data_IF_554058025726
#
_entry.id   IF_554058025726
#
_cell.length_a   1.000
_cell.length_b   1.000
_cell.length_c   1.000
_cell.angle_alpha   90.00
_cell.angle_beta   90.00
_cell.angle_gamma   90.00
#
_symmetry.space_group_name_H-M   'P 1'
#
loop_
_entity.id
_entity.type
_entity.pdbx_description
1 polymer ?
#
# COMPACT_ATOMS: atom_id res chain seq x y z
N UNK A 1 -14.31 1.10 63.97
CA UNK A 1 -14.59 2.30 63.12
C UNK A 1 -13.56 2.15 61.95
N UNK A 2 -12.32 2.15 62.55
CA UNK A 2 -10.77 1.66 61.59
C UNK A 2 -10.76 0.79 60.84
N UNK A 3 -11.30 -0.69 61.63
CA UNK A 3 -11.85 -1.68 60.46
C UNK A 3 -12.64 -1.28 59.28
N UNK A 4 -13.21 -1.02 59.61
CA UNK A 4 -14.44 -0.79 58.42
C UNK A 4 -13.90 -0.12 57.25
N UNK A 5 -13.51 1.10 57.30
CA UNK A 5 -12.73 1.77 56.41
C UNK A 5 -11.78 1.05 55.48
N UNK A 6 -10.84 0.14 56.45
CA UNK A 6 -9.87 -0.65 55.81
C UNK A 6 -10.36 -1.64 55.10
N UNK A 7 -11.77 -2.05 55.19
CA UNK A 7 -12.22 -3.05 54.26
C UNK A 7 -13.09 -2.99 52.96
N UNK A 8 -13.70 -1.46 53.32
CA UNK A 8 -14.18 -0.79 52.39
C UNK A 8 -13.23 -0.05 51.15
N UNK A 9 -11.65 0.29 51.77
CA UNK A 9 -11.18 0.57 50.52
C UNK A 9 -10.50 -0.32 50.23
N UNK A 10 -10.20 -1.77 50.40
CA UNK A 10 -9.82 -2.97 50.35
C UNK A 10 -11.08 -3.26 49.08
N UNK A 11 -11.85 -3.34 48.96
CA UNK A 11 -13.08 -3.81 48.78
C UNK A 11 -12.93 -2.46 46.93
N UNK A 12 -13.12 -1.25 47.36
CA UNK A 12 -13.15 -0.55 46.33
C UNK A 12 -11.54 -0.37 45.66
N UNK A 13 -10.32 -0.79 46.36
CA UNK A 13 -9.29 -1.32 45.42
C UNK A 13 -9.76 -2.64 44.31
N UNK A 14 -10.40 -3.86 45.03
CA UNK A 14 -10.59 -4.97 44.22
C UNK A 14 -11.88 -4.91 43.10
N UNK A 15 -12.88 -4.20 43.66
CA UNK A 15 -13.43 -3.84 41.95
C UNK A 15 -12.72 -2.67 41.03
N UNK A 16 -11.69 -2.19 41.65
CA UNK A 16 -11.07 -0.88 40.50
C UNK A 16 -10.06 -1.98 39.95
N UNK A 17 -9.76 -2.84 40.09
CA UNK A 17 -8.39 -3.74 39.58
C UNK A 17 -9.60 -4.58 38.65
N UNK A 18 -10.90 -4.95 39.18
CA UNK A 18 -11.34 -6.11 37.83
C UNK A 18 -12.06 -4.98 37.11
N UNK A 19 -12.32 -3.91 37.43
CA UNK A 19 -13.03 -2.90 35.67
C UNK A 19 -11.61 -2.73 35.37
N UNK A 20 -10.74 -2.87 35.79
CA UNK A 20 -9.45 -2.49 35.42
C UNK A 20 -9.07 -3.47 34.04
N UNK A 21 -8.89 -4.88 34.52
CA UNK A 21 -8.86 -5.84 33.76
C UNK A 21 -10.07 -6.27 32.63
N UNK A 22 -11.02 -6.06 33.13
CA UNK A 22 -12.22 -6.22 31.87
C UNK A 22 -12.60 -5.21 30.68
N UNK A 23 -11.69 -3.67 31.19
CA UNK A 23 -11.56 -2.72 30.33
C UNK A 23 -10.14 -3.45 29.12
N UNK A 24 -9.46 -4.02 29.88
CA UNK A 24 -8.03 -4.60 29.19
C UNK A 24 -8.61 -5.78 28.13
N UNK A 25 -9.14 -6.42 28.50
CA UNK A 25 -9.62 -7.88 27.58
C UNK A 25 -10.88 -7.50 26.70
N UNK A 26 -11.68 -6.23 26.93
CA UNK A 26 -12.33 -5.54 25.74
C UNK A 26 -11.61 -4.84 25.00
N UNK A 27 -10.67 -4.20 25.20
CA UNK A 27 -9.41 -3.58 24.24
C UNK A 27 -8.93 -4.64 22.99
N UNK A 28 -8.52 -5.84 23.93
CA UNK A 28 -7.90 -6.67 22.95
C UNK A 28 -8.84 -7.37 22.08
N UNK A 29 -10.06 -7.59 22.10
CA UNK A 29 -11.04 -8.01 21.61
C UNK A 29 -11.49 -7.24 20.55
N UNK A 30 -11.46 -5.90 20.63
CA UNK A 30 -11.43 -5.22 19.49
C UNK A 30 -10.63 -4.70 18.71
N UNK A 31 -9.23 -4.85 19.31
CA UNK A 31 -7.93 -5.18 18.54
C UNK A 31 -7.71 -6.41 17.27
N UNK A 32 -8.39 -7.26 17.81
CA UNK A 32 -8.81 -8.82 17.52
C UNK A 32 -9.19 -8.70 16.10
N UNK A 33 -10.67 -7.58 16.41
CA UNK A 33 -11.66 -7.89 15.60
C UNK A 33 -11.36 -6.53 14.43
N UNK A 34 -9.98 -6.17 14.16
CA UNK A 34 -9.43 -4.72 13.71
C UNK A 34 -9.92 -3.38 14.24
N UNK A 35 -10.51 -3.62 14.63
CA UNK A 35 -11.86 -2.18 15.03
C UNK A 35 -10.71 -1.52 15.75
N UNK A 36 -9.80 -0.66 15.24
CA UNK A 36 -8.55 -0.36 16.25
C UNK A 36 -9.23 1.39 16.29
N UNK A 37 -10.36 2.08 15.77
CA UNK A 37 -10.98 2.95 16.80
C UNK A 37 -11.45 2.49 18.00
N UNK A 38 -12.25 2.05 18.40
CA UNK A 38 -12.42 1.26 19.20
C UNK A 38 -11.72 0.81 20.46
N UNK A 39 -10.69 0.07 19.83
CA UNK A 39 -10.07 -0.32 20.75
C UNK A 39 -8.61 0.37 21.00
N UNK A 40 -8.34 1.75 20.37
CA UNK A 40 -7.54 2.65 21.13
C UNK A 40 -8.13 3.75 22.33
N UNK A 41 -9.75 3.77 22.19
CA UNK A 41 -10.72 3.96 23.22
C UNK A 41 -10.21 3.61 24.29
N UNK A 42 -10.41 2.10 24.35
CA UNK A 42 -9.94 1.52 25.70
C UNK A 42 -8.98 0.83 26.07
N UNK A 43 -7.85 1.23 25.43
CA UNK A 43 -6.51 1.08 25.79
C UNK A 43 -6.10 2.26 26.26
N UNK A 44 -6.46 3.56 25.70
CA UNK A 44 -6.28 4.85 26.19
C UNK A 44 -6.66 4.41 28.21
N UNK A 45 -7.77 4.00 28.05
CA UNK A 45 -7.64 3.79 29.71
C UNK A 45 -7.71 2.63 30.32
N UNK A 46 -6.86 1.59 30.11
CA UNK A 46 -6.72 0.16 30.43
C UNK A 46 -5.57 0.39 31.21
N UNK A 47 -4.83 -0.22 32.22
CA UNK A 47 -3.83 -0.59 32.64
C UNK A 47 -2.30 -1.06 31.78
N UNK A 48 -1.61 0.10 31.83
CA UNK A 48 -0.09 -0.48 30.67
C UNK A 48 0.45 -1.39 31.50
N UNK A 49 0.66 -2.48 29.66
CA UNK A 49 1.45 -3.34 30.21
C UNK A 49 2.17 -3.59 28.75
N UNK A 50 3.18 -4.39 28.79
CA UNK A 50 3.82 -4.14 27.25
C UNK A 50 3.22 -4.71 25.88
N UNK A 51 2.04 -5.98 25.98
CA UNK A 51 0.81 -6.35 25.29
C UNK A 51 0.09 -4.71 24.93
N UNK A 52 -0.68 -3.94 26.01
CA UNK A 52 -1.68 -2.63 25.69
C UNK A 52 -0.52 -1.92 25.46
N UNK A 53 0.49 -1.86 25.43
CA UNK A 53 1.23 -0.75 24.42
C UNK A 53 1.65 -1.11 23.15
N UNK A 54 1.96 -2.29 22.61
CA UNK A 54 2.09 -2.98 21.81
C UNK A 54 0.90 -2.82 20.84
N UNK A 55 -0.31 -3.36 21.13
CA UNK A 55 -1.82 -3.04 20.59
C UNK A 55 -2.00 -1.83 20.59
N UNK A 56 -1.96 -1.23 21.25
CA UNK A 56 -2.12 0.47 21.24
C UNK A 56 -1.40 1.13 19.64
N UNK A 57 -0.14 0.74 19.82
CA UNK A 57 0.88 1.68 19.41
C UNK A 57 0.34 1.22 17.70
N UNK A 58 0.43 -0.02 17.70
CA UNK A 58 -0.42 -0.90 16.29
C UNK A 58 -1.67 -0.25 15.82
N UNK A 59 -2.67 -0.14 17.01
CA UNK A 59 -3.45 0.26 16.63
C UNK A 59 -3.47 1.63 15.59
N UNK A 60 -2.88 2.74 16.36
CA UNK A 60 -2.54 3.86 15.37
C UNK A 60 -2.38 3.77 14.58
N UNK A 61 -0.91 3.00 14.44
CA UNK A 61 0.19 2.92 12.96
C UNK A 61 -0.36 2.48 11.76
N UNK A 62 -1.98 1.39 12.65
CA UNK A 62 -2.71 1.05 11.33
C UNK A 62 -3.71 2.00 10.96
N UNK A 63 -4.66 2.82 11.38
CA UNK A 63 -5.23 3.94 10.80
C UNK A 63 -4.48 5.34 10.90
N UNK A 64 -3.35 5.25 10.84
CA UNK A 64 -2.31 6.45 10.19
C UNK A 64 -2.40 7.54 11.08
N UNK A 65 -2.53 7.09 12.31
CA UNK A 65 -2.10 8.27 13.11
C UNK A 65 -0.37 7.93 14.27
N UNK A 66 -0.13 8.09 12.81
CA UNK A 66 1.66 7.87 13.20
C UNK A 66 2.29 8.63 14.34
N UNK A 67 2.03 9.95 14.18
CA UNK A 67 2.35 10.87 15.90
C UNK A 67 2.34 10.12 16.86
N UNK A 68 1.20 9.39 17.35
CA UNK A 68 0.63 8.74 18.93
C UNK A 68 1.09 6.99 18.51
N UNK A 69 1.46 6.73 17.36
CA UNK A 69 2.09 5.60 17.29
C UNK A 69 3.73 5.96 17.65
N UNK A 70 4.43 7.05 17.22
CA UNK A 70 5.42 6.91 17.81
C UNK A 70 6.03 7.31 19.15
N UNK A 71 4.87 8.24 19.35
CA UNK A 71 5.04 8.33 21.04
C UNK A 71 4.38 6.83 22.08
N UNK A 72 3.64 6.02 21.51
CA UNK A 72 3.53 4.92 21.87
C UNK A 72 4.82 3.67 22.04
N UNK A 73 4.96 3.73 20.52
CA UNK A 73 6.61 2.72 20.89
C UNK A 73 7.65 3.25 21.18
N UNK A 74 7.29 4.61 21.57
CA UNK A 74 9.02 5.13 22.49
C UNK A 74 8.39 4.61 23.80
N UNK A 75 7.30 4.75 24.61
CA UNK A 75 7.00 4.35 25.73
C UNK A 75 6.99 2.98 25.65
N UNK A 76 6.81 2.03 24.90
CA UNK A 76 7.18 0.66 24.40
C UNK A 76 8.88 0.44 25.13
N UNK A 77 9.60 1.00 24.48
CA UNK A 77 10.69 0.93 24.28
C UNK A 77 11.57 1.43 25.42
N UNK A 78 11.10 2.54 25.87
CA UNK A 78 11.60 3.38 27.22
C UNK A 78 11.61 2.29 28.65
N UNK A 79 10.38 1.64 28.46
CA UNK A 79 10.16 0.86 29.79
C UNK A 79 10.23 -1.11 29.30
N UNK A 80 10.32 -1.41 28.64
CA UNK A 80 10.84 -2.88 28.21
C UNK A 80 12.12 -3.27 27.35
N UNK A 81 13.10 -4.25 27.70
CA UNK A 81 14.44 -4.33 27.42
C UNK A 81 13.88 -5.48 26.21
N UNK A 82 12.95 -6.37 26.40
CA UNK A 82 12.81 -7.86 25.73
C UNK A 82 11.55 -7.40 24.72
N UNK A 83 11.76 -7.00 23.26
CA UNK A 83 10.85 -6.49 22.46
C UNK A 83 10.88 -7.55 21.11
N UNK A 84 10.01 -7.70 20.69
CA UNK A 84 9.92 -8.92 19.58
C UNK A 84 10.56 -7.70 18.38
N UNK A 85 11.65 -7.97 17.31
CA UNK A 85 11.63 -7.68 16.21
C UNK A 85 11.10 -7.01 15.30
N UNK A 86 9.58 -7.54 15.10
CA UNK A 86 8.79 -7.12 14.73
C UNK A 86 8.76 -5.66 14.85
N UNK A 87 8.82 -5.16 16.44
CA UNK A 87 8.37 -3.95 16.80
C UNK A 87 9.53 -3.23 16.40
N UNK A 88 10.61 -3.06 16.50
CA UNK A 88 11.61 -2.81 16.02
C UNK A 88 12.02 -2.05 14.76
N UNK A 89 11.06 -2.33 13.77
CA UNK A 89 10.44 -2.36 12.60
C UNK A 89 9.19 -1.44 12.39
N UNK A 90 8.72 -1.51 13.32
CA UNK A 90 6.99 -1.11 13.08
C UNK A 90 7.39 0.42 13.66
N UNK A 91 8.60 0.74 14.69
CA UNK A 91 8.81 2.16 15.32
C UNK A 91 9.43 2.52 14.74
N UNK A 92 10.76 2.06 13.92
CA UNK A 92 11.47 2.89 12.68
C UNK A 92 10.58 3.19 11.76
N UNK A 93 9.66 2.47 11.23
CA UNK A 93 8.67 3.30 10.14
C UNK A 93 8.00 4.18 10.33
N UNK A 94 7.00 4.26 11.69
CA UNK A 94 6.59 5.57 12.35
C UNK A 94 7.21 6.87 12.71
N UNK A 95 8.72 6.38 13.02
CA UNK A 95 9.92 7.47 13.03
C UNK A 95 9.86 8.10 11.88
N UNK A 96 10.31 7.34 10.64
CA UNK A 96 10.38 7.62 9.37
C UNK A 96 9.19 8.36 8.98
N UNK A 97 8.02 8.30 9.58
CA UNK A 97 6.79 8.91 9.24
C UNK A 97 6.74 10.16 9.66
N UNK A 98 7.55 10.41 10.60
CA UNK A 98 7.20 11.93 11.23
C UNK A 98 9.00 12.75 11.14
N UNK A 99 9.82 12.11 9.91
CA UNK A 99 10.82 12.43 9.16
C UNK A 99 12.28 12.30 10.38
N UNK A 100 11.89 11.11 11.56
CA UNK A 100 12.90 11.55 12.28
C UNK A 100 13.97 10.00 11.95
N UNK A 101 14.51 10.34 10.83
CA UNK A 101 15.46 9.41 9.89
C UNK A 101 16.75 8.68 10.45
N UNK A 102 16.79 9.41 11.55
CA UNK A 102 18.41 9.13 12.34
C UNK A 102 17.96 8.53 13.51
N UNK A 103 16.93 8.38 14.32
CA UNK A 103 16.56 7.27 14.89
C UNK A 103 16.23 6.11 14.50
N UNK A 104 15.53 6.23 13.31
CA UNK A 104 14.64 4.97 12.49
C UNK A 104 15.90 4.37 12.01
N UNK A 105 17.35 5.04 11.35
CA UNK A 105 18.41 4.20 11.04
C UNK A 105 18.91 3.72 11.99
N UNK A 106 18.82 3.87 13.21
CA UNK A 106 19.76 3.69 15.03
C UNK A 106 18.81 2.05 15.14
N UNK A 107 17.49 2.24 14.47
CA UNK A 107 17.02 0.83 15.29
C UNK A 107 17.15 -0.45 14.19
N UNK A 108 17.24 0.36 12.70
CA UNK A 108 17.63 -0.98 11.91
C UNK A 108 19.05 -1.41 11.44
N UNK A 109 19.40 -1.48 12.41
CA UNK A 109 21.07 -2.08 12.37
C UNK A 109 21.06 -3.38 11.31
N UNK A 110 22.24 -3.57 10.97
CA UNK A 110 22.31 -4.90 10.03
C UNK A 110 23.08 -6.20 11.02
N UNK A 111 23.28 -6.87 11.07
CA UNK A 111 23.78 -8.05 11.65
C UNK A 111 25.27 -7.79 12.22
N UNK A 112 25.92 -6.91 11.64
CA UNK A 112 27.06 -6.75 11.89
C UNK A 112 27.28 -5.46 12.52
N UNK A 113 25.99 -4.65 12.91
CA UNK A 113 25.93 -3.38 13.09
C UNK A 113 25.98 -2.46 12.72
N UNK A 114 26.37 -2.36 11.04
CA UNK A 114 26.21 -1.29 10.04
C UNK A 114 24.81 -0.43 10.19
N UNK A 115 25.00 0.45 10.60
CA UNK A 115 24.04 1.49 9.82
C UNK A 115 23.81 1.96 8.86
N UNK A 116 22.70 2.31 8.10
CA UNK A 116 21.98 2.81 6.95
C UNK A 116 21.74 3.99 7.06
N UNK A 117 22.19 5.29 6.17
CA UNK A 117 21.54 6.54 6.34
C UNK A 117 20.76 6.05 4.98
N UNK A 118 18.97 6.54 5.79
CA UNK A 118 18.09 7.03 4.76
C UNK A 118 17.95 8.04 3.64
N UNK A 119 18.87 9.00 4.50
CA UNK A 119 18.92 10.77 4.00
C UNK A 119 19.93 10.69 2.89
N UNK A 120 20.90 10.30 2.87
CA UNK A 120 22.21 9.91 2.04
C UNK A 120 22.13 8.79 0.78
N UNK A 121 21.10 7.91 1.27
CA UNK A 121 20.57 7.01 0.39
C UNK A 121 19.83 7.65 -0.69
N UNK A 122 18.64 8.67 -0.37
CA UNK A 122 17.80 8.88 -1.38
C UNK A 122 18.63 10.53 -1.71
N UNK A 123 19.48 10.92 -0.89
CA UNK A 123 20.01 11.67 -1.80
C UNK A 123 21.14 11.18 -3.47
N UNK A 124 21.32 10.26 -3.17
CA UNK A 124 22.11 9.57 -4.18
C UNK A 124 21.15 9.17 -5.20
N UNK A 125 20.10 8.55 -4.72
CA UNK A 125 19.06 8.35 -5.65
C UNK A 125 18.59 9.01 -6.98
N UNK A 126 18.15 10.69 -5.99
CA UNK A 126 17.33 11.87 -6.51
C UNK A 126 18.51 12.17 -7.57
N UNK A 127 20.13 12.08 -7.02
CA UNK A 127 20.93 12.79 -8.12
C UNK A 127 21.07 11.66 -9.46
N UNK A 128 20.59 10.52 -9.45
CA UNK A 128 20.90 9.27 -10.43
C UNK A 128 19.60 9.41 -11.23
N UNK A 129 18.18 10.16 -10.79
CA UNK A 129 17.12 10.01 -11.68
C UNK A 129 17.18 10.54 -12.75
N UNK A 130 16.98 9.75 -13.45
CA UNK A 130 16.77 10.59 -15.36
C UNK A 130 15.31 11.15 -15.47
N UNK A 131 14.82 11.52 -14.91
CA UNK A 131 13.24 11.78 -14.91
C UNK A 131 13.03 13.16 -14.32
N UNK A 132 12.53 13.77 -14.95
CA UNK A 132 11.80 15.09 -14.12
C UNK A 132 10.26 14.77 -14.33
N UNK A 133 9.74 15.08 -12.62
CA UNK A 133 8.27 14.37 -12.11
C UNK A 133 8.03 16.03 -12.02
N UNK A 134 6.89 16.38 -12.41
CA UNK A 134 5.70 17.19 -11.92
C UNK A 134 4.32 16.81 -11.02
N UNK A 135 4.26 16.83 -10.11
CA UNK A 135 3.62 15.73 -9.15
C UNK A 135 2.64 17.32 -8.65
N UNK A 136 1.28 16.72 -8.85
CA UNK A 136 -0.32 17.46 -7.95
C UNK A 136 -0.97 16.69 -7.46
N UNK A 137 -0.98 17.15 -6.26
CA UNK A 137 -2.53 16.68 -5.41
C UNK A 137 -4.10 17.15 -6.55
N UNK A 138 -4.44 15.93 -6.73
CA UNK A 138 -5.87 16.73 -7.80
C UNK A 138 -6.87 17.21 -6.78
N UNK A 139 -7.50 17.94 -7.29
CA UNK A 139 -8.85 18.85 -6.76
C UNK A 139 -10.01 18.23 -6.32
N UNK A 140 -10.10 16.88 -6.97
CA UNK A 140 -11.02 16.02 -7.18
C UNK A 140 -11.23 15.10 -5.81
N UNK A 141 -9.90 15.20 -4.91
CA UNK A 141 -9.96 14.39 -3.48
C UNK A 141 -11.07 15.42 -2.45
N UNK A 142 -11.15 14.32 -1.98
CA UNK A 142 -12.56 14.34 -0.83
C UNK A 142 -11.59 14.45 0.34
N UNK A 143 -12.54 14.97 1.60
CA UNK A 143 -12.23 14.29 3.35
C UNK A 143 -11.94 13.09 3.43
N UNK A 144 -12.26 12.29 2.80
CA UNK A 144 -12.33 10.41 2.20
C UNK A 144 -11.34 9.87 1.74
N UNK A 145 -11.14 9.24 2.05
CA UNK A 145 -9.87 8.01 0.96
C UNK A 145 -10.62 7.40 -0.59
N UNK A 146 -9.33 8.08 -1.15
CA UNK A 146 -9.20 7.84 -2.71
C UNK A 146 -8.18 7.29 -3.04
N UNK A 147 -8.24 6.05 -3.75
CA UNK A 147 -6.73 5.81 -4.53
C UNK A 147 -7.19 4.70 -5.13
N UNK A 148 -5.50 4.41 -5.69
CA UNK A 148 -5.91 2.75 -7.44
C UNK A 148 -6.48 3.48 -8.56
N UNK A 149 -6.16 4.29 -8.96
CA UNK A 149 -6.16 5.04 -10.26
C UNK A 149 -5.99 3.82 -11.25
N UNK A 150 -6.69 3.50 -12.59
CA UNK A 150 -6.68 2.88 -13.43
C UNK A 150 -7.04 3.21 -14.39
N UNK A 151 -6.51 3.59 -15.56
CA UNK A 151 -6.92 3.86 -17.09
C UNK A 151 -8.12 3.32 -17.72
N UNK A 152 -9.25 3.71 -18.38
CA UNK A 152 -10.16 3.29 -19.14
C UNK A 152 -10.41 3.95 -20.57
N UNK A 153 -9.43 3.89 -21.51
CA UNK A 153 -9.35 5.09 -22.40
C UNK A 153 -8.79 6.23 -21.79
N UNK A 154 -9.71 7.23 -21.91
CA UNK A 154 -9.71 8.46 -21.64
C UNK A 154 -10.29 8.97 -19.64
N UNK A 155 -10.61 7.97 -19.38
CA UNK A 155 -11.14 7.86 -17.99
C UNK A 155 -9.69 7.14 -17.24
N UNK A 156 -10.11 7.75 -15.92
CA UNK A 156 -9.66 7.10 -14.78
C UNK A 156 -10.78 6.29 -13.91
N UNK A 157 -10.53 5.19 -13.93
CA UNK A 157 -11.06 4.84 -12.83
C UNK A 157 -10.37 3.97 -11.32
N UNK A 158 -11.12 5.12 -10.31
CA UNK A 158 -10.92 4.79 -8.67
C UNK A 158 -11.42 4.30 -7.76
N UNK A 159 -11.12 3.83 -6.59
CA UNK A 159 -11.91 3.54 -5.39
C UNK A 159 -11.78 5.06 -4.17
N UNK A 160 -12.62 5.10 -3.90
CA UNK A 160 -13.45 5.95 -2.55
C UNK A 160 -14.44 5.79 -1.59
N UNK A 161 -14.43 6.26 -0.26
CA UNK A 161 -15.21 6.09 0.64
C UNK A 161 -15.95 7.38 0.16
N UNK A 162 -16.02 7.86 -0.59
CA UNK A 162 -17.06 9.09 -0.09
C UNK A 162 -18.30 9.05 -0.43
N UNK A 163 -18.99 8.22 -0.32
CA UNK A 163 -20.33 7.40 -0.36
C UNK A 163 -20.82 7.40 0.84
N UNK A 164 -21.00 8.16 1.69
CA UNK A 164 -21.73 8.66 2.85
C UNK A 164 -23.21 7.49 3.28
N UNK A 165 -23.71 7.12 1.84
CA UNK A 165 -24.90 5.86 2.45
C UNK A 165 -24.54 4.86 2.24
N UNK A 166 -22.97 4.34 2.12
CA UNK A 166 -22.37 2.92 2.32
C UNK A 166 -22.34 2.72 4.07
N UNK A 167 -22.26 1.29 4.13
CA UNK A 167 -22.14 1.07 5.68
C UNK A 167 -20.50 1.49 6.37
N UNK A 168 -20.28 1.86 7.59
CA UNK A 168 -19.16 2.01 7.95
C UNK A 168 -18.06 0.86 8.15
N UNK A 169 -16.91 1.45 7.88
CA UNK A 169 -15.90 0.00 8.12
C UNK A 169 -15.19 0.26 9.10
N UNK A 170 -15.43 -0.62 10.46
CA UNK A 170 -15.11 -0.36 11.50
C UNK A 170 -13.29 -0.41 11.69
N UNK A 171 -12.77 -0.44 10.86
CA UNK A 171 -11.03 -0.31 10.87
C UNK A 171 -10.39 0.98 10.72
N UNK A 172 -11.60 1.72 10.31
CA UNK A 172 -10.90 3.14 10.17
C UNK A 172 -11.65 4.03 10.22
N UNK A 173 -13.28 3.62 10.75
CA UNK A 173 -14.57 4.79 11.06
C UNK A 173 -14.59 5.24 9.71
N UNK A 174 -14.36 4.69 8.13
CA UNK A 174 -14.83 5.43 7.00
C UNK A 174 -15.70 4.61 5.91
N UNK A 175 -16.95 5.08 5.39
CA UNK A 175 -17.45 4.19 4.53
C UNK A 175 -17.12 3.36 3.59
N UNK A 176 -17.45 2.28 3.30
CA UNK A 176 -17.31 1.39 2.44
C UNK A 176 -16.96 1.67 0.75
N UNK A 177 -15.55 1.24 0.57
CA UNK A 177 -14.99 1.82 -0.86
C UNK A 177 -15.82 1.44 -1.96
N UNK A 178 -16.70 2.47 -2.77
CA UNK A 178 -16.48 2.25 -3.96
C UNK A 178 -15.83 2.53 -4.98
N UNK A 179 -16.16 1.76 -6.29
CA UNK A 179 -15.18 2.19 -7.74
C UNK A 179 -16.14 3.24 -7.86
N UNK A 180 -15.24 4.89 -8.22
CA UNK A 180 -15.31 5.79 -9.28
C UNK A 180 -15.18 5.92 -10.74
N UNK A 181 -15.36 6.92 -11.76
CA UNK A 181 -15.03 6.70 -12.72
C UNK A 181 -14.93 8.45 -12.90
N UNK A 182 -13.99 9.34 -13.44
CA UNK A 182 -13.91 10.42 -14.15
C UNK A 182 -12.96 10.59 -15.49
N UNK A 183 -13.53 11.14 -16.09
CA UNK A 183 -12.57 11.91 -17.52
C UNK A 183 -11.28 12.91 -17.29
N UNK A 184 -10.38 12.23 -17.44
CA UNK A 184 -8.94 13.28 -17.12
C UNK A 184 -8.82 14.45 -17.92
N UNK A 185 -8.48 15.38 -17.26
CA UNK A 185 -8.34 16.52 -18.19
C UNK A 185 -6.68 16.71 -18.41
N UNK A 186 -6.30 17.67 -19.39
CA UNK A 186 -5.43 18.00 -19.39
C UNK A 186 -4.14 18.59 -18.29
N UNK A 187 -4.85 18.80 -17.07
CA UNK A 187 -3.41 19.34 -16.13
C UNK A 187 -4.07 17.84 -15.08
N UNK A 188 -4.54 16.71 -15.47
CA UNK A 188 -4.54 15.82 -14.34
C UNK A 188 -5.44 15.60 -13.55
N UNK A 189 -6.63 16.86 -13.42
CA UNK A 189 -7.24 16.72 -12.76
C UNK A 189 -8.97 15.98 -13.37
N UNK A 190 -9.33 15.37 -12.83
CA UNK A 190 -10.98 15.00 -12.99
C UNK A 190 -12.38 15.70 -13.33
N UNK A 191 -13.19 15.37 -14.43
CA UNK A 191 -14.21 15.70 -14.71
C UNK A 191 -15.24 15.08 -14.58
N UNK A 192 -16.87 15.20 -14.28
CA UNK A 192 -17.38 14.40 -14.86
C UNK A 192 -17.51 13.26 -13.59
N UNK A 193 -17.07 12.78 -12.25
CA UNK A 193 -17.11 11.85 -11.67
C UNK A 193 -18.57 11.05 -11.42
N UNK A 194 -18.49 10.03 -11.80
CA UNK A 194 -19.78 9.32 -10.97
C UNK A 194 -19.34 7.93 -10.59
N UNK A 195 -20.42 7.15 -10.08
CA UNK A 195 -20.07 5.79 -9.58
C UNK A 195 -19.87 4.76 -10.85
N UNK A 196 -19.21 4.14 -10.59
CA UNK A 196 -18.39 3.23 -11.51
C UNK A 196 -19.37 2.25 -12.09
N UNK A 197 -20.13 1.24 -11.69
CA UNK A 197 -20.84 0.55 -12.17
C UNK A 197 -21.89 -0.24 -10.73
N UNK A 198 -23.27 0.21 -10.86
CA UNK A 198 -24.22 -0.51 -9.44
C UNK A 198 -23.90 -2.28 -9.62
N UNK A 199 -23.66 -2.66 -10.66
CA UNK A 199 -23.07 -3.77 -10.99
C UNK A 199 -21.85 -4.63 -10.11
N UNK A 200 -20.92 -3.69 -10.37
CA UNK A 200 -19.43 -3.95 -10.14
C UNK A 200 -20.00 -3.43 -8.46
N UNK A 201 -20.45 -2.04 -7.62
CA UNK A 201 -19.93 -2.06 -6.57
C UNK A 201 -21.46 -2.62 -5.45
N UNK A 202 -20.73 -2.80 -4.45
CA UNK A 202 -21.78 -3.90 -3.70
C UNK A 202 -21.96 -3.26 -2.27
N UNK A 203 -22.41 -4.15 -1.16
CA UNK A 203 -22.42 -3.68 0.20
C UNK A 203 -20.56 -4.15 0.80
N UNK A 204 -19.32 -4.32 -0.07
CA UNK A 204 -18.58 -4.26 0.32
C UNK A 204 -17.12 -3.65 0.03
N UNK A 205 -16.27 -3.66 -0.15
CA UNK A 205 -15.28 -3.05 -0.83
C UNK A 205 -14.98 -3.36 -2.14
N UNK A 206 -15.36 -2.39 -2.80
CA UNK A 206 -14.63 -2.39 -4.04
C UNK A 206 -13.33 -1.53 -4.14
N UNK A 207 -12.12 -2.09 -5.09
CA UNK A 207 -10.85 -1.60 -5.17
C UNK A 207 -10.47 -1.41 -6.49
N UNK A 208 -9.05 -0.93 -6.25
CA UNK A 208 -7.94 -1.62 -7.67
C UNK A 208 -8.89 -2.17 -9.11
N UNK A 209 -8.92 -1.84 -9.98
CA UNK A 209 -9.30 -2.44 -11.47
C UNK A 209 -8.25 -2.35 -12.07
N UNK A 210 -8.38 -3.22 -13.06
CA UNK A 210 -7.35 -2.94 -14.56
C UNK A 210 -8.32 -3.34 -15.04
N UNK A 211 -8.06 -2.98 -16.75
CA UNK A 211 -8.75 -3.68 -18.01
C UNK A 211 -8.04 -3.93 -19.03
N UNK A 212 -8.44 -4.92 -19.67
CA UNK A 212 -7.95 -5.81 -20.74
C UNK A 212 -7.50 -4.53 -21.94
N UNK A 213 -6.13 -5.04 -22.80
CA UNK A 213 -6.25 -4.54 -23.53
C UNK A 213 -7.56 -3.75 -24.59
N UNK A 214 -8.17 -5.14 -24.91
CA UNK A 214 -9.06 -4.71 -25.95
C UNK A 214 -10.43 -3.64 -25.03
N UNK A 215 -10.33 -3.63 -23.62
CA UNK A 215 -11.39 -2.94 -23.38
C UNK A 215 -12.71 -3.93 -22.97
N UNK A 216 -12.45 -5.18 -22.92
CA UNK A 216 -14.06 -6.02 -22.91
C UNK A 216 -13.94 -6.93 -21.43
N UNK A 217 -12.78 -6.83 -20.82
CA UNK A 217 -12.85 -7.84 -19.65
C UNK A 217 -11.89 -6.53 -18.24
N UNK A 218 -12.60 -6.44 -17.53
CA UNK A 218 -11.42 -6.15 -16.50
C UNK A 218 -11.54 -6.89 -15.16
N UNK A 219 -10.65 -6.76 -14.33
CA UNK A 219 -9.98 -7.20 -12.91
C UNK A 219 -10.05 -6.53 -12.25
N UNK A 220 -10.98 -6.71 -11.35
CA UNK A 220 -10.64 -5.76 -9.58
C UNK A 220 -10.95 -6.01 -8.49
N UNK A 221 -10.53 -5.70 -7.81
CA UNK A 221 -10.74 -6.47 -5.96
C UNK A 221 -12.12 -6.08 -5.55
N UNK A 222 -12.31 -7.42 -4.72
CA UNK A 222 -13.96 -6.95 -3.70
C UNK A 222 -13.23 -7.87 -2.34
N UNK A 223 -13.92 -7.89 -1.41
CA UNK A 223 -13.81 -7.73 0.07
C UNK A 223 -14.70 -8.73 -0.02
N UNK A 224 -14.27 -10.37 0.54
CA UNK A 224 -15.10 -11.21 0.56
C UNK A 224 -16.38 -11.08 1.63
N UNK A 225 -17.58 -11.02 1.18
CA UNK A 225 -19.17 -10.95 1.97
C UNK A 225 -19.13 -11.89 2.79
N UNK A 226 -18.12 -12.97 3.22
CA UNK A 226 -18.20 -14.06 3.84
C UNK A 226 -16.90 -14.32 4.95
N UNK A 227 -17.52 -14.38 6.13
CA UNK A 227 -16.05 -14.53 6.63
C UNK A 227 -15.97 -15.66 7.27
N UNK A 228 -14.52 -16.16 6.33
CA UNK A 228 -13.98 -17.62 7.43
C UNK A 228 -13.14 -17.40 8.61
N UNK A 229 -13.20 -18.60 9.26
CA UNK A 229 -12.51 -18.67 10.46
C UNK A 229 -10.68 -18.97 10.03
N UNK A 230 -10.05 -18.17 10.47
CA UNK A 230 -8.82 -18.45 10.21
C UNK A 230 -8.11 -18.26 11.45
N UNK A 231 -7.37 -19.47 11.88
CA UNK A 231 -7.39 -19.82 13.43
C UNK A 231 -7.89 -19.03 14.44
N UNK A 232 -8.02 -18.19 15.14
CA UNK A 232 -9.29 -17.61 16.41
C UNK A 232 -10.38 -16.64 15.91
N UNK A 233 -8.97 -15.66 14.38
CA UNK A 233 -10.06 -14.58 14.07
C UNK A 233 -10.87 -15.15 12.76
N UNK A 234 -12.23 -14.18 12.74
CA UNK A 234 -12.98 -14.15 11.57
C UNK A 234 -12.64 -13.42 10.32
N UNK A 235 -12.04 -13.51 9.49
CA UNK A 235 -11.74 -12.51 8.52
C UNK A 235 -12.47 -12.52 7.33
N UNK A 236 -12.71 -11.37 6.56
CA UNK A 236 -13.04 -11.08 5.24
C UNK A 236 -11.57 -11.44 4.55
N UNK A 237 -11.34 -12.28 3.27
CA UNK A 237 -9.79 -12.28 2.39
C UNK A 237 -10.68 -11.20 1.27
N UNK A 238 -9.56 -10.30 0.74
CA UNK A 238 -9.74 -9.39 -0.56
C UNK A 238 -10.05 -10.96 -1.68
N UNK A 239 -10.29 -10.41 -2.74
CA UNK A 239 -10.81 -11.61 -3.75
C UNK A 239 -10.26 -10.81 -5.24
N UNK A 240 -9.78 -10.90 -6.38
CA UNK A 240 -10.06 -10.72 -7.70
C UNK A 240 -11.34 -11.24 -7.89
N UNK A 241 -11.76 -10.87 -8.48
CA UNK A 241 -13.06 -10.56 -9.49
C UNK A 241 -12.75 -10.54 -11.14
N UNK A 242 -13.21 -10.98 -12.00
CA UNK A 242 -13.27 -10.73 -13.65
C UNK A 242 -15.04 -10.15 -13.97
N UNK A 243 -15.05 -9.66 -14.66
CA UNK A 243 -16.58 -8.77 -15.49
C UNK A 243 -16.22 -8.86 -16.78
N UNK A 244 -17.17 -8.90 -17.48
CA UNK A 244 -17.48 -9.16 -18.91
C UNK A 244 -17.93 -7.84 -19.32
N UNK A 245 -17.47 -6.95 -19.87
CA UNK A 245 -18.50 -5.97 -20.93
C UNK A 245 -19.30 -5.74 -22.13
N UNK A 246 -20.20 -6.14 -21.83
CA UNK A 246 -21.52 -6.67 -22.49
C UNK A 246 -22.82 -6.01 -22.80
N UNK A 247 -22.79 -5.04 -23.84
CA UNK A 247 -23.98 -4.10 -24.68
C UNK A 247 -23.69 -3.13 -24.00
N UNK A 248 -22.20 -2.46 -23.53
CA UNK A 248 -21.85 -0.94 -22.98
C UNK A 248 -22.05 -0.72 -21.43
N UNK A 249 -22.52 -2.48 -20.54
CA UNK A 249 -22.53 -2.62 -19.44
C UNK A 249 -21.02 -3.57 -19.01
N UNK A 250 -20.80 -3.48 -17.72
CA UNK A 250 -19.94 -4.36 -16.78
C UNK A 250 -20.99 -5.70 -16.37
N UNK A 251 -21.19 -7.11 -16.25
CA UNK A 251 -21.65 -7.68 -16.45
C UNK A 251 -21.11 -9.11 -15.61
N UNK A 252 -22.05 -10.05 -14.58
CA UNK A 252 -21.02 -11.02 -14.67
C UNK A 252 -19.55 -11.11 -13.77
N UNK A 253 -19.91 -10.64 -12.76
CA UNK A 253 -18.96 -10.20 -12.04
C UNK A 253 -18.68 -11.72 -11.31
N UNK A 254 -17.41 -12.14 -11.73
CA UNK A 254 -17.23 -13.88 -10.67
C UNK A 254 -15.73 -14.04 -9.99
N UNK A 255 -15.41 -14.32 -8.98
CA UNK A 255 -14.26 -14.51 -8.45
C UNK A 255 -12.96 -14.92 -9.17
N UNK A 256 -12.02 -14.99 -9.54
CA UNK A 256 -10.98 -15.61 -10.37
C UNK A 256 -10.60 -17.05 -10.16
N UNK A 257 -10.21 -17.76 -10.66
CA UNK A 257 -10.00 -19.43 -10.04
C UNK A 257 -8.67 -19.72 -8.76
N UNK A 258 -7.93 -18.80 -8.85
CA UNK A 258 -7.21 -18.59 -7.91
C UNK A 258 -7.14 -18.45 -6.83
N UNK A 259 -8.15 -17.36 -6.57
CA UNK A 259 -8.89 -16.69 -5.32
C UNK A 259 -9.10 -17.73 -4.39
N UNK A 260 -9.26 -17.30 -3.22
CA UNK A 260 -9.32 -18.42 -2.04
C UNK A 260 -9.74 -17.67 -1.07
N UNK A 261 -11.11 -18.23 0.04
CA UNK A 261 -11.31 -17.92 1.08
C UNK A 261 -10.04 -17.63 2.51
N UNK A 262 -9.19 -18.60 1.85
CA UNK A 262 -7.99 -18.21 2.85
C UNK A 262 -6.77 -17.60 3.02
N UNK A 263 -6.68 -16.93 1.84
CA UNK A 263 -5.53 -15.94 1.68
C UNK A 263 -6.60 -14.86 0.27
N UNK A 264 -5.91 -13.54 0.87
CA UNK A 264 -6.05 -12.59 -0.36
C UNK A 264 -5.18 -12.66 -1.18
N UNK A 265 -6.12 -12.26 -2.10
CA UNK A 265 -5.48 -11.91 -3.88
C UNK A 265 -5.89 -10.26 -3.98
N UNK A 266 -4.99 -9.32 -4.42
CA UNK A 266 -5.24 -8.12 -4.18
C UNK A 266 -5.00 -7.50 -5.64
N UNK A 267 -5.29 -5.85 -6.02
CA UNK A 267 -4.51 -4.77 -7.03
C UNK A 267 -4.23 -5.59 -8.11
N UNK A 268 -4.93 -5.99 -9.06
CA UNK A 268 -4.63 -6.81 -10.19
C UNK A 268 -4.08 -6.08 -11.46
N UNK A 269 -3.20 -6.04 -11.98
CA UNK A 269 -2.05 -5.42 -13.14
C UNK A 269 -2.12 -6.65 -14.50
N UNK A 270 -3.19 -6.48 -15.30
CA UNK A 270 -2.77 -6.86 -16.46
C UNK A 270 -1.64 -6.47 -17.30
N UNK A 271 -1.07 -7.40 -18.06
CA UNK A 271 -0.11 -7.13 -19.13
C UNK A 271 -0.49 -6.39 -20.39
N UNK A 272 -0.06 -5.56 -20.93
CA UNK A 272 -0.31 -4.83 -22.02
C UNK A 272 -1.00 -5.98 -23.44
N UNK A 273 -0.01 -6.97 -23.65
CA UNK A 273 -0.71 -8.20 -24.42
C UNK A 273 -1.62 -9.06 -23.86
N UNK A 274 -2.08 -8.68 -22.77
CA UNK A 274 -3.39 -9.91 -21.62
C UNK A 274 -3.24 -10.98 -22.05
N UNK A 275 -1.77 -11.26 -21.67
CA UNK A 275 -1.00 -12.71 -21.58
C UNK A 275 -0.98 -12.76 -19.82
N UNK A 276 -0.94 -11.87 -18.83
CA UNK A 276 -0.28 -12.13 -17.65
C UNK A 276 -1.38 -11.36 -17.01
N UNK A 277 -1.85 -11.68 -15.81
CA UNK A 277 -2.22 -10.88 -14.81
C UNK A 277 -0.97 -10.82 -13.06
N UNK A 278 -0.83 -9.73 -13.13
CA UNK A 278 0.16 -9.55 -12.16
C UNK A 278 -0.82 -8.94 -10.69
N UNK A 279 -0.45 -9.54 -9.40
CA UNK A 279 -1.62 -9.27 -8.39
C UNK A 279 -0.83 -9.30 -6.72
N UNK A 280 -1.35 -9.14 -5.89
CA UNK A 280 -0.42 -9.15 -4.84
C UNK A 280 -1.28 -10.00 -3.77
N UNK A 281 -0.14 -11.02 -2.73
CA UNK A 281 -1.19 -12.31 -2.30
C UNK A 281 -0.40 -12.36 -1.43
N UNK A 282 -0.87 -13.01 -0.19
CA UNK A 282 -0.44 -13.31 1.13
C UNK A 282 -0.41 -15.09 1.09
N UNK A 283 -0.36 -15.39 -0.16
CA UNK A 283 -1.01 -17.07 -0.07
C UNK A 283 0.05 -17.84 -0.15
N UNK A 284 0.20 -19.02 0.00
CA UNK A 284 1.26 -20.12 0.64
C UNK A 284 2.56 -20.06 -0.64
N UNK A 285 3.64 -19.53 0.12
CA UNK A 285 4.48 -19.11 -1.15
C UNK A 285 5.11 -17.84 -1.25
N UNK A 286 4.58 -16.67 -0.41
CA UNK A 286 4.98 -15.82 -0.32
C UNK A 286 6.36 -15.82 0.87
N UNK A 287 6.66 -14.57 0.29
CA UNK A 287 8.18 -14.62 1.08
C UNK A 287 8.07 -14.05 2.59
N UNK A 288 7.18 -12.88 2.49
CA UNK A 288 6.83 -11.76 3.13
C UNK A 288 5.33 -11.72 3.49
N UNK A 289 4.67 -10.67 4.14
CA UNK A 289 3.35 -10.65 4.58
C UNK A 289 2.58 -10.89 3.28
N UNK A 290 2.82 -10.10 2.03
CA UNK A 290 2.15 -9.94 0.92
C UNK A 290 2.93 -9.22 -0.31
N UNK A 291 3.24 -10.74 -1.43
CA UNK A 291 4.19 -10.82 -2.39
C UNK A 291 3.68 -10.31 -3.97
N UNK A 292 4.43 -10.16 -5.06
CA UNK A 292 4.22 -9.96 -5.99
C UNK A 292 4.05 -11.19 -6.89
N UNK A 293 2.95 -11.90 -7.41
CA UNK A 293 2.75 -12.60 -8.21
C UNK A 293 2.14 -12.17 -9.51
N UNK A 294 2.66 -13.28 -10.64
CA UNK A 294 1.92 -13.31 -11.57
C UNK A 294 0.84 -14.75 -12.09
N UNK A 295 0.14 -14.93 -13.18
CA UNK A 295 -0.82 -15.68 -13.93
C UNK A 295 -0.41 -15.41 -15.31
N UNK A 296 -0.25 -16.64 -16.12
CA UNK A 296 -0.81 -16.76 -17.67
C UNK A 296 -2.13 -16.61 -17.48
N UNK A 297 -2.84 -15.64 -18.58
CA UNK A 297 -3.84 -15.75 -18.81
C UNK A 297 -3.96 -17.07 -20.26
N UNK A 298 -4.11 -18.24 -20.41
CA UNK A 298 -4.60 -18.87 -21.43
C UNK A 298 -5.91 -18.04 -22.57
N UNK A 299 -5.82 -18.48 -23.80
CA UNK A 299 -6.45 -17.76 -24.71
C UNK A 299 -8.51 -17.89 -24.77
N UNK A 300 -8.26 -19.24 -24.19
CA UNK A 300 -9.80 -19.50 -23.35
C UNK A 300 -9.94 -19.09 -22.37
N UNK A 301 -9.46 -18.06 -21.55
CA UNK A 301 -9.62 -16.75 -20.66
C UNK A 301 -9.84 -17.67 -19.38
N UNK A 302 -8.88 -18.83 -19.22
CA UNK A 302 -8.97 -19.95 -18.30
C UNK A 302 -7.13 -19.04 -17.32
N UNK A 303 -6.68 -19.33 -16.22
CA UNK A 303 -5.47 -18.89 -15.84
C UNK A 303 -4.44 -19.90 -15.20
N UNK A 304 -3.09 -20.04 -15.51
CA UNK A 304 -2.15 -20.57 -14.76
C UNK A 304 -2.31 -20.93 -13.95
N UNK A 305 -0.98 -21.55 -12.97
CA UNK A 305 -0.64 -21.58 -11.97
C UNK A 305 -0.17 -20.01 -11.27
N UNK A 306 -0.59 -19.62 -10.09
CA UNK A 306 0.13 -18.70 -9.66
C UNK A 306 2.14 -18.92 -9.36
N UNK A 307 2.60 -17.84 -10.25
CA UNK A 307 4.50 -17.81 -9.52
C UNK A 307 4.73 -16.45 -8.92
N UNK A 308 4.86 -16.74 -7.87
CA UNK A 308 6.02 -15.50 -7.16
C UNK A 308 6.98 -15.03 -8.32
N UNK A 309 7.11 -13.27 -7.68
CA UNK A 309 8.19 -12.96 -8.56
C UNK A 309 9.58 -12.95 -8.29
N UNK A 310 10.17 -13.49 -7.15
CA UNK A 310 11.11 -14.15 -6.48
C UNK A 310 11.76 -12.50 -5.71
N UNK A 311 12.90 -12.78 -5.39
CA UNK A 311 13.63 -11.81 -4.34
C UNK A 311 14.26 -10.07 -4.66
N UNK A 312 13.86 -10.37 -6.02
CA UNK A 312 14.50 -9.31 -6.59
C UNK A 312 13.94 -8.24 -6.73
N UNK A 313 12.28 -8.82 -6.43
CA UNK A 313 11.27 -7.60 -6.01
C UNK A 313 10.36 -7.83 -4.69
N UNK A 314 9.87 -9.42 -4.36
CA UNK A 314 9.88 -9.64 -3.16
C UNK A 314 10.50 -9.74 -1.84
N UNK A 315 10.11 -8.69 -0.76
CA UNK A 315 10.95 -8.95 0.28
C UNK A 315 10.67 -9.80 1.64
N UNK A 316 11.07 -9.74 2.41
CA UNK A 316 10.33 -10.45 4.09
C UNK A 316 8.95 -9.42 4.42
N UNK A 317 8.56 -8.41 3.93
CA UNK A 317 7.43 -7.59 4.15
C UNK A 317 6.46 -7.41 3.72
N UNK A 318 6.11 -6.55 2.74
CA UNK A 318 4.99 -6.40 2.41
C UNK A 318 5.39 -5.44 0.40
N UNK A 319 4.70 -6.07 -0.61
CA UNK A 319 4.57 -6.14 -1.89
C UNK A 319 3.02 -5.81 -2.82
N UNK A 320 2.91 -4.86 -2.55
CA UNK A 320 1.46 -4.69 -3.35
C UNK A 320 1.38 -3.67 -4.47
N UNK A 321 -0.01 -3.38 -5.19
CA UNK A 321 0.15 -2.67 -6.61
C UNK A 321 0.91 -2.27 -6.90
N UNK A 322 0.79 -3.80 -8.06
CA UNK A 322 2.13 -3.95 -9.15
C UNK A 322 0.79 -3.05 -10.32
N UNK A 323 1.83 -2.28 -10.96
CA UNK A 323 1.88 -1.91 -12.74
C UNK A 323 2.27 -2.40 -13.18
N UNK A 324 2.26 -3.23 -14.14
CA UNK A 324 2.96 -3.31 -15.56
C UNK A 324 2.85 -2.99 -16.87
N UNK A 325 3.78 -1.55 -17.41
CA UNK A 325 3.48 -0.85 -18.31
C UNK A 325 4.05 -1.64 -19.55
N UNK A 326 3.84 -0.60 -21.01
CA UNK A 326 3.64 -1.44 -22.01
C UNK A 326 5.23 -1.78 -22.37
N UNK A 327 6.42 -1.04 -21.94
CA UNK A 327 7.68 -1.61 -21.89
C UNK A 327 8.25 -2.65 -21.29
N UNK A 328 7.04 -3.39 -20.63
CA UNK A 328 7.50 -4.22 -19.32
C UNK A 328 8.26 -4.15 -18.09
N UNK A 329 8.40 -2.41 -17.82
CA UNK A 329 8.68 -2.09 -16.31
C UNK A 329 7.43 -2.33 -15.44
N UNK A 330 7.84 -3.07 -14.42
CA UNK A 330 6.89 -2.98 -13.20
C UNK A 330 7.10 -1.96 -12.21
N UNK A 331 6.20 -1.77 -11.79
CA UNK A 331 6.09 -0.78 -10.65
C UNK A 331 4.96 -1.30 -9.33
N UNK A 332 5.47 -1.38 -8.38
CA UNK A 332 4.74 -1.74 -7.25
C UNK A 332 5.25 -0.72 -6.28
N UNK A 333 4.14 -1.26 -4.86
CA UNK A 333 4.65 -0.55 -3.29
C UNK A 333 5.03 -1.09 -2.24
N UNK A 334 6.12 -0.61 -2.19
CA UNK A 334 6.62 -1.72 -0.52
C UNK A 334 7.06 -1.24 0.45
N UNK A 335 7.40 -1.68 1.66
CA UNK A 335 7.77 -0.74 3.08
C UNK A 335 9.11 -2.13 3.47
N UNK A 336 9.81 -3.17 2.63
CA UNK A 336 10.63 -3.71 2.62
C UNK A 336 11.67 -4.04 2.69
N UNK A 337 12.25 -3.18 0.92
CA UNK A 337 13.07 -2.80 0.64
C UNK A 337 14.07 -1.67 1.75
N UNK A 338 15.31 -1.80 1.47
CA UNK A 338 16.51 -1.10 2.61
C UNK A 338 16.34 0.36 2.05
N UNK A 339 15.91 0.37 0.78
CA UNK A 339 15.90 1.91 0.23
C UNK A 339 14.62 2.49 0.39
N UNK A 340 14.14 3.06 1.56
CA UNK A 340 12.73 2.76 2.28
C UNK A 340 12.48 4.51 3.07
N UNK A 341 11.76 5.42 2.13
CA UNK A 341 11.89 6.66 2.71
C UNK A 341 10.61 6.86 3.92
N UNK A 342 9.72 6.01 3.93
CA UNK A 342 8.55 5.70 4.99
C UNK A 342 7.57 5.01 4.42
N UNK A 343 6.80 3.91 5.41
CA UNK A 343 5.36 3.62 4.55
C UNK A 343 5.45 2.86 4.04
N UNK A 344 4.57 2.57 2.50
CA UNK A 344 5.28 2.36 1.72
C UNK A 344 5.25 2.84 0.43
N UNK A 345 7.02 2.69 -0.54
CA UNK A 345 7.34 3.75 -1.48
C UNK A 345 6.93 3.01 -2.58
N UNK A 346 7.26 3.90 -3.84
CA UNK A 346 7.07 2.91 -5.07
C UNK A 346 8.06 2.81 -5.82
N UNK A 347 8.26 1.37 -6.31
CA UNK A 347 9.70 0.94 -6.91
C UNK A 347 9.52 0.86 -8.38
N UNK A 348 10.47 0.34 -9.19
CA UNK A 348 10.58 -0.18 -10.39
C UNK A 348 11.54 -1.16 -10.67
N UNK A 349 10.80 -2.02 -11.58
CA UNK A 349 12.29 -3.22 -11.54
C UNK A 349 11.84 -3.25 -13.08
N UNK A 350 12.76 -3.36 -13.74
CA UNK A 350 13.02 -3.84 -15.12
C UNK A 350 12.78 -5.11 -15.75
N UNK A 351 12.11 -5.42 -17.08
CA UNK A 351 11.88 -6.81 -17.27
C UNK A 351 13.33 -7.11 -17.58
N UNK A 352 13.47 -8.81 -17.23
CA UNK A 352 14.95 -8.67 -17.67
C UNK A 352 14.41 -10.59 -17.70
N UNK A 353 14.35 -11.31 -19.33
CA UNK A 353 13.86 -12.93 -19.19
C UNK A 353 12.46 -13.12 -18.40
N UNK A 354 12.66 -14.17 -18.25
CA UNK A 354 11.14 -14.54 -18.07
C UNK A 354 11.05 -13.84 -16.49
N UNK A 355 11.88 -12.79 -15.74
CA UNK A 355 11.55 -12.27 -14.40
C UNK A 355 12.18 -10.37 -14.98
N UNK A 356 12.29 -10.58 -13.57
CA UNK A 356 12.96 -8.83 -13.14
C UNK A 356 13.92 -8.40 -12.51
N UNK A 357 15.34 -7.69 -12.75
CA UNK A 357 15.94 -6.85 -12.39
C UNK A 357 15.85 -7.03 -10.98
N UNK A 358 16.57 -6.05 -9.77
CA UNK A 358 16.66 -5.55 -8.64
C UNK A 358 15.73 -4.50 -8.40
N UNK A 359 14.63 -4.19 -7.69
CA UNK A 359 14.36 -3.22 -7.28
C UNK A 359 14.70 -1.90 -7.31
N UNK A 360 14.28 -0.27 -7.99
CA UNK A 360 14.76 0.41 -7.58
C UNK A 360 13.92 1.59 -7.44
N UNK A 361 14.26 2.48 -6.15
CA UNK A 361 13.18 3.44 -5.30
C UNK A 361 12.90 4.70 -6.42
N UNK A 362 11.68 5.46 -6.67
CA UNK A 362 11.22 6.38 -7.27
C UNK A 362 12.01 7.41 -6.86
N UNK A 363 12.31 7.62 -5.75
CA UNK A 363 13.35 8.58 -4.98
C UNK A 363 12.09 10.07 -4.63
N UNK A 364 12.67 10.65 -3.75
CA UNK A 364 11.47 11.80 -2.76
C UNK A 364 10.49 13.09 -3.46
N UNK A 365 10.81 12.66 -4.95
CA UNK A 365 9.58 13.22 -5.57
C UNK A 365 8.20 12.99 -5.95
N UNK A 366 8.70 11.27 -5.73
CA UNK A 366 7.25 10.59 -6.09
C UNK A 366 6.96 9.78 -4.75
N UNK A 367 7.92 9.65 -3.87
CA UNK A 367 7.43 9.05 -2.39
C UNK A 367 7.74 9.87 -1.39
N UNK A 368 7.27 9.79 -0.67
CA UNK A 368 7.39 10.69 0.63
C UNK A 368 8.05 9.73 2.38
N UNK A 369 7.17 10.56 3.47
CA UNK A 369 7.64 9.67 4.58
C UNK A 369 6.70 8.65 5.10
N UNK A 370 5.65 8.99 4.08
CA UNK A 370 4.06 8.46 4.18
C UNK A 370 4.12 7.55 2.64
N UNK A 371 3.21 6.57 3.08
CA UNK A 371 2.91 5.63 2.10
C UNK A 371 2.21 6.27 0.78
N UNK A 372 2.62 6.06 0.10
CA UNK A 372 2.85 6.11 -1.61
C UNK A 372 2.82 4.61 -2.31
N UNK A 373 1.73 4.79 -3.26
CA UNK A 373 1.19 3.16 -3.69
C UNK A 373 0.20 3.58 -5.13
N UNK A 374 -0.27 2.56 -5.39
CA UNK A 374 -1.02 2.81 -6.87
C UNK A 374 -0.05 3.15 -8.07
N UNK A 375 0.79 3.66 -8.58
CA UNK A 375 1.25 4.71 -9.42
C UNK A 375 0.75 3.30 -11.08
N UNK A 376 0.11 4.41 -11.75
CA UNK A 376 -0.27 3.85 -13.13
C UNK A 376 0.09 5.22 -14.03
N UNK A 377 0.93 4.67 -15.27
CA UNK A 377 0.82 5.82 -16.54
C UNK A 377 0.63 5.13 -17.49
N UNK A 378 0.09 6.61 -18.11
CA UNK A 378 -0.63 6.70 -19.75
C UNK A 378 0.59 7.38 -20.35
N UNK A 379 1.57 6.64 -21.05
CA UNK A 379 2.49 6.71 -21.84
C UNK A 379 2.24 7.74 -23.48
N UNK A 380 1.02 7.54 -23.68
CA UNK A 380 0.32 8.38 -24.67
C UNK A 380 0.02 9.80 -24.85
N UNK A 381 -0.25 10.02 -22.83
CA UNK A 381 -1.05 11.22 -22.77
C UNK A 381 0.51 11.78 -21.72
N UNK A 382 1.88 11.03 -21.57
CA UNK A 382 3.10 11.68 -21.16
C UNK A 382 2.79 11.80 -19.32
N UNK A 383 1.24 11.66 -18.90
CA UNK A 383 0.72 11.37 -17.52
C UNK A 383 0.35 10.20 -16.54
N UNK A 384 0.12 10.46 -15.64
CA UNK A 384 0.33 9.24 -14.91
C UNK A 384 -0.55 9.36 -13.42
N UNK A 385 -1.26 8.88 -12.77
CA UNK A 385 -1.43 8.69 -11.22
C UNK A 385 -0.89 7.97 -10.22
N UNK A 386 -0.80 8.87 -9.00
CA UNK A 386 -0.64 7.79 -7.48
C UNK A 386 -1.22 7.82 -6.21
N UNK A 387 -1.15 7.19 -5.69
CA UNK A 387 -1.98 7.51 -4.27
C UNK A 387 -1.09 7.89 -3.17
N UNK A 388 -1.42 8.51 -2.31
CA UNK A 388 -0.58 8.86 -0.96
C UNK A 388 -1.36 9.75 0.11
N UNK A 389 -0.95 8.73 1.23
CA UNK A 389 -1.62 9.55 2.56
C UNK A 389 -0.59 10.73 3.18
N UNK A 390 0.24 11.17 2.52
CA UNK A 390 0.98 12.19 2.94
C UNK A 390 0.38 13.52 3.65
N UNK A 391 -0.80 13.56 2.99
CA UNK A 391 -2.19 14.74 3.78
C UNK A 391 -3.25 14.40 4.95
N UNK A 392 -2.52 13.10 5.21
CA UNK A 392 -3.45 12.08 6.56
C UNK A 392 -4.74 11.26 6.10
N UNK A 393 -5.39 11.70 5.05
CA UNK A 393 -5.95 10.68 3.95
C UNK A 393 -5.45 10.12 2.72
N UNK A 394 -5.59 8.90 2.37
CA UNK A 394 -5.43 8.58 1.14
C UNK A 394 -5.98 9.95 -0.13
N UNK A 395 -5.04 10.50 -0.57
CA UNK A 395 -5.37 11.19 -1.71
C UNK A 395 -4.33 10.42 -3.10
N UNK A 396 -5.40 11.06 -4.29
CA UNK A 396 -4.82 10.91 -5.56
C UNK A 396 -4.00 12.05 -5.92
N UNK A 397 -2.77 11.55 -6.38
CA UNK A 397 -1.79 12.51 -7.31
C UNK A 397 -1.89 12.12 -8.59
N UNK A 398 -1.90 13.59 -9.46
CA UNK A 398 -1.19 13.54 -10.97
C UNK A 398 0.00 14.07 -10.75
N UNK A 399 0.62 13.23 -12.13
CA UNK A 399 2.46 13.75 -12.45
C UNK A 399 2.28 13.38 -14.04
N UNK A 400 3.34 14.38 -14.52
CA UNK A 400 3.62 14.30 -15.91
C UNK A 400 5.36 13.89 -15.51
N UNK A 401 5.78 13.56 -16.31
CA UNK A 401 7.28 12.58 -16.58
C UNK A 401 7.82 13.40 -17.97
N UNK A 402 8.78 13.51 -17.45
CA UNK A 402 9.77 14.33 -18.73
C UNK A 402 10.67 13.72 -18.51
N UNK A 403 11.82 13.21 -19.76
CA UNK A 403 13.20 12.87 -19.51
C UNK A 403 13.88 13.76 -19.60
N UNK A 404 14.91 13.73 -18.78
CA UNK A 404 15.87 14.62 -18.41
C UNK A 404 16.59 14.03 -19.80
N UNK A 405 17.14 15.26 -20.96
CA UNK A 405 17.63 15.44 -22.31
C UNK A 405 19.11 16.05 -22.09
N UNK A 406 19.79 15.19 -21.79
CA UNK A 406 21.65 15.77 -21.51
C UNK A 406 21.96 15.79 -22.92
N UNK A 407 22.33 16.90 -23.61
CA UNK A 407 22.89 17.13 -24.57
C UNK A 407 24.70 17.18 -24.29
N UNK A 408 24.91 15.99 -25.11
CA UNK A 408 26.88 15.88 -24.67
C UNK A 408 27.42 16.57 -25.95
N UNK A 409 27.96 16.90 -26.29
CA UNK A 409 28.90 17.59 -27.19
C UNK A 409 30.35 17.32 -27.19
N UNK A 410 30.55 16.83 -28.37
CA UNK A 410 32.32 16.09 -28.09
C UNK A 410 32.42 16.16 -29.34
N UNK A 411 33.76 16.12 -29.81
CA UNK A 411 34.47 15.86 -30.77
C UNK A 411 35.05 14.29 -30.95
N UNK A 412 35.31 13.42 -32.02
CA UNK A 412 35.55 12.20 -32.21
C UNK A 412 37.13 12.49 -32.67
N UNK A 413 38.11 11.80 -32.27
CA UNK A 413 39.26 12.03 -32.67
C UNK A 413 39.95 10.64 -33.00
N UNK A 414 40.97 10.26 -33.87
CA UNK A 414 42.01 9.20 -34.08
C UNK A 414 42.50 8.93 -32.46
N UNK A 415 42.37 7.61 -32.27
CA UNK A 415 43.12 7.64 -30.53
C UNK A 415 44.61 7.25 -30.73
N UNK A 416 45.13 7.18 -32.13
CA UNK A 416 46.78 6.90 -32.63
C UNK A 416 47.24 8.33 -33.03
N UNK A 417 46.60 9.20 -33.60
CA UNK A 417 46.70 10.48 -34.13
C UNK A 417 46.32 11.85 -34.03
N UNK A 418 45.53 11.81 -32.44
CA UNK A 418 44.52 12.11 -32.61
C UNK A 418 43.84 13.82 -33.12
N UNK A 419 44.14 13.18 -34.30
CA UNK A 419 43.40 13.91 -35.16
C UNK A 419 41.57 14.21 -35.12
N UNK A 420 40.81 14.72 -35.34
CA UNK A 420 39.63 14.87 -36.04
C UNK A 420 39.26 14.22 -37.14
N UNK A 421 38.15 12.83 -36.71
CA UNK A 421 37.28 11.92 -37.29
C UNK A 421 36.39 13.08 -38.09
N UNK A 422 36.32 13.58 -39.68
CA UNK A 422 35.00 14.38 -40.23
C UNK A 422 33.76 13.27 -40.53
N UNK A 423 32.44 13.69 -40.31
CA UNK A 423 31.61 12.86 -40.64
C UNK A 423 31.23 11.51 -39.56
N UNK A 424 31.45 11.35 -38.12
CA UNK A 424 31.13 10.65 -37.36
C UNK A 424 30.19 11.27 -36.58
#
# INVERSE_FOLDING_TARGET
MKKIYFTLLALFVVFAALGQNGSLERAHKFFEKKNFPKAIELYQNAPESQESLQNLGDSYFYINKIDEAVGTYKKLFDKYDQIDPEYYFRYAHALKGIGNYTEADALLLDENGNGFSTLEAFKKIDQSTNFNFIVNRINENTEHSEFGGAFLGTNLVFASSRNATRPIYVWNNEPYLDLYIGEVGENGGLANIAQFSEIINTDTHETSATFSPDGKMMYFDRTNSEKVKIEDAKVATIQIYKADLVGGEWKNPTPVSFASDEYSTEHPSVSNDGKRLYFSSDMPGSLGSFDIFYVDINPDGTFGKPQNLGPNVNTAHREQFPFINEDGTLYFASNGHKENLGGLDIYYAHKKGDGFSKAFNMGTVVNSNRDDFAYVINNELEMGYFSSNRNNSDDIFSFTKDRNIFIVGGVVKDKTTNKLMPGT
#
